data_IF_883700705649
#
_entry.id   IF_883700705649
#
_cell.length_a   1.000
_cell.length_b   1.000
_cell.length_c   1.000
_cell.angle_alpha   90.00
_cell.angle_beta   90.00
_cell.angle_gamma   90.00
#
_symmetry.space_group_name_H-M   'P 1'
#
loop_
_entity.id
_entity.type
_entity.pdbx_description
1 polymer ?
#
# COMPACT_ATOMS: atom_id res chain seq x y z
N UNK A 1 53.03 -34.54 -2.94
CA UNK A 1 52.24 -34.25 -1.81
C UNK A 1 51.82 -33.07 -1.91
N UNK A 2 50.69 -32.74 -1.94
CA UNK A 2 49.65 -32.14 -2.34
C UNK A 2 49.62 -30.59 -1.18
N UNK A 3 49.81 -29.50 -1.10
CA UNK A 3 49.39 -28.63 -0.83
C UNK A 3 48.28 -27.72 -1.36
N UNK A 4 46.81 -28.28 -1.42
CA UNK A 4 45.54 -27.60 -1.68
C UNK A 4 45.56 -26.59 -0.69
N UNK A 5 45.69 -25.70 -1.24
CA UNK A 5 45.50 -23.84 -0.16
C UNK A 5 44.22 -24.03 -0.47
N UNK A 6 44.05 -24.66 0.73
CA UNK A 6 42.27 -24.17 1.35
C UNK A 6 41.82 -22.69 1.01
N UNK A 7 41.13 -22.76 0.11
CA UNK A 7 40.51 -20.74 -0.43
C UNK A 7 39.59 -20.73 0.73
N UNK A 8 39.97 -19.90 1.71
CA UNK A 8 39.20 -19.68 2.69
C UNK A 8 38.73 -18.12 2.38
N UNK A 9 37.42 -17.45 2.86
CA UNK A 9 36.92 -16.52 2.57
C UNK A 9 37.64 -15.55 3.31
N UNK A 10 37.73 -14.16 3.15
CA UNK A 10 38.52 -13.21 3.77
C UNK A 10 37.07 -12.96 5.30
N UNK A 11 37.80 -12.69 6.28
CA UNK A 11 37.39 -12.63 7.51
C UNK A 11 36.00 -11.59 7.60
N UNK A 12 36.20 -10.83 6.90
CA UNK A 12 35.37 -9.31 6.34
C UNK A 12 34.21 -10.01 5.57
N UNK A 13 34.44 -10.86 4.58
CA UNK A 13 32.99 -11.43 4.19
C UNK A 13 32.51 -12.44 4.51
N UNK A 14 32.83 -13.14 5.75
CA UNK A 14 32.62 -14.10 6.50
C UNK A 14 31.62 -13.53 7.23
N UNK A 15 31.95 -12.24 8.20
CA UNK A 15 31.27 -11.49 9.12
C UNK A 15 30.12 -11.19 8.32
N UNK A 16 30.14 -10.45 7.34
CA UNK A 16 29.11 -10.15 6.67
C UNK A 16 27.85 -11.20 6.06
N UNK A 17 28.40 -12.29 5.86
CA UNK A 17 27.35 -13.36 5.50
C UNK A 17 27.09 -14.14 7.38
N UNK A 18 27.56 -14.06 8.12
CA UNK A 18 27.18 -14.51 9.08
C UNK A 18 25.86 -13.05 9.76
N UNK A 19 26.21 -11.87 9.90
CA UNK A 19 25.17 -10.61 9.32
C UNK A 19 23.70 -11.07 9.18
N UNK A 20 24.18 -11.46 7.62
CA UNK A 20 22.99 -11.56 6.60
C UNK A 20 22.60 -12.67 6.93
N UNK A 21 23.06 -13.73 7.63
CA UNK A 21 22.09 -15.06 7.99
C UNK A 21 21.28 -14.59 9.18
N UNK A 22 22.18 -13.73 10.20
CA UNK A 22 21.22 -13.65 11.45
C UNK A 22 19.69 -12.65 10.90
N UNK A 23 20.32 -11.51 10.54
CA UNK A 23 19.35 -10.81 10.02
C UNK A 23 18.01 -11.97 9.19
N UNK A 24 18.41 -12.80 8.42
CA UNK A 24 17.30 -13.68 7.47
C UNK A 24 16.72 -14.37 8.69
N UNK A 25 17.67 -15.08 9.56
CA UNK A 25 16.29 -16.20 10.54
C UNK A 25 15.47 -15.30 11.30
N UNK A 26 16.18 -13.70 12.04
CA UNK A 26 15.44 -12.99 12.70
C UNK A 26 13.87 -12.96 11.78
N UNK A 27 14.12 -12.63 10.55
CA UNK A 27 13.28 -12.21 9.73
C UNK A 27 12.11 -13.22 9.96
N UNK A 28 12.86 -14.79 9.22
CA UNK A 28 12.09 -15.86 8.96
C UNK A 28 11.14 -15.57 10.68
N UNK A 29 11.93 -15.59 11.84
CA UNK A 29 11.15 -15.71 12.85
C UNK A 29 9.79 -15.21 13.19
N UNK A 30 10.48 -13.76 12.49
CA UNK A 30 9.50 -12.74 12.76
C UNK A 30 8.09 -12.95 11.80
N UNK A 31 8.43 -13.50 10.53
CA UNK A 31 7.46 -13.63 9.34
C UNK A 31 6.51 -14.75 10.47
N UNK A 32 7.10 -15.80 10.89
CA UNK A 32 6.28 -17.23 11.43
C UNK A 32 5.90 -16.64 12.69
N UNK A 33 6.41 -15.76 13.20
CA UNK A 33 5.39 -15.61 14.26
C UNK A 33 4.17 -14.51 14.02
N UNK A 34 4.12 -13.44 12.98
CA UNK A 34 3.11 -12.85 12.08
C UNK A 34 1.87 -13.50 11.71
N UNK A 35 2.83 -14.37 10.91
CA UNK A 35 1.96 -15.79 10.10
C UNK A 35 0.93 -16.43 11.17
N UNK A 36 1.53 -16.95 12.77
CA UNK A 36 1.29 -17.49 13.59
C UNK A 36 0.28 -16.62 14.10
N UNK A 37 -0.06 -15.55 14.64
CA UNK A 37 -0.86 -14.63 14.95
C UNK A 37 -1.88 -14.34 14.10
N UNK A 38 -1.12 -13.62 12.65
CA UNK A 38 -2.45 -13.63 11.67
C UNK A 38 -3.73 -14.71 11.50
N UNK A 39 -3.12 -16.07 11.90
CA UNK A 39 -3.79 -17.71 11.32
C UNK A 39 -4.80 -17.32 12.94
N UNK A 40 -3.95 -17.69 14.14
CA UNK A 40 -4.90 -17.46 15.43
C UNK A 40 -6.18 -16.66 15.39
N UNK A 41 -6.02 -15.55 15.02
CA UNK A 41 -6.63 -14.09 15.09
C UNK A 41 -7.42 -14.28 13.75
N UNK A 42 -7.41 -14.96 12.55
CA UNK A 42 -7.87 -15.53 11.23
C UNK A 42 -9.28 -15.91 11.58
N UNK A 43 -9.75 -15.56 13.05
CA UNK A 43 -11.21 -16.42 12.90
C UNK A 43 -12.18 -14.59 13.72
N UNK A 44 -11.64 -13.52 12.86
CA UNK A 44 -11.84 -12.22 13.85
C UNK A 44 -11.44 -11.25 13.07
N UNK A 45 -10.15 -10.80 13.04
CA UNK A 45 -9.94 -9.37 12.65
C UNK A 45 -8.45 -9.29 12.20
N UNK A 46 -7.94 -8.57 11.19
CA UNK A 46 -6.29 -8.13 11.19
C UNK A 46 -6.59 -7.26 11.91
N UNK A 47 -5.64 -6.61 12.48
CA UNK A 47 -5.16 -5.50 13.57
C UNK A 47 -3.72 -5.18 12.81
N UNK A 48 -3.56 -3.48 12.24
CA UNK A 48 -2.65 -2.95 12.08
C UNK A 48 -1.91 -2.99 13.24
N UNK A 49 -2.29 -3.42 14.47
CA UNK A 49 -1.12 -3.31 15.50
C UNK A 49 -0.10 -5.00 15.65
N UNK A 50 -0.78 -5.34 14.35
CA UNK A 50 0.38 -6.54 14.10
C UNK A 50 1.54 -6.07 13.42
N UNK A 51 1.60 -4.74 12.63
CA UNK A 51 2.54 -4.32 11.72
C UNK A 51 2.70 -2.66 12.40
N UNK A 52 3.82 -2.50 13.35
CA UNK A 52 3.94 -1.14 13.80
C UNK A 52 4.75 -0.72 12.76
N UNK A 53 4.40 0.89 12.81
CA UNK A 53 4.85 1.89 12.20
C UNK A 53 6.57 2.16 12.21
N UNK A 54 7.06 2.03 11.06
CA UNK A 54 8.16 2.47 10.70
C UNK A 54 8.66 3.79 10.39
N UNK A 55 8.97 4.82 11.19
CA UNK A 55 9.13 6.11 10.82
C UNK A 55 9.79 6.50 9.87
N UNK A 56 11.41 5.81 9.96
CA UNK A 56 12.34 6.01 8.77
C UNK A 56 11.65 5.30 7.33
N UNK A 57 10.75 4.65 7.42
CA UNK A 57 9.73 4.34 6.05
C UNK A 57 8.67 5.08 5.56
N UNK A 58 8.83 6.09 6.76
CA UNK A 58 7.79 7.17 6.61
C UNK A 58 5.79 6.74 6.87
N UNK A 59 6.30 5.76 7.41
CA UNK A 59 4.84 5.02 7.99
C UNK A 59 4.07 5.45 8.71
N UNK A 60 2.90 5.81 8.38
CA UNK A 60 2.00 6.33 9.44
C UNK A 60 0.69 5.92 9.11
N UNK A 61 -0.02 5.23 10.12
CA UNK A 61 -1.09 4.84 10.10
C UNK A 61 -2.83 4.91 10.08
N UNK A 62 -3.10 5.00 9.38
CA UNK A 62 -4.97 5.87 9.32
C UNK A 62 -5.27 5.63 10.70
N UNK A 63 -6.55 5.82 11.41
CA UNK A 63 -7.48 5.63 11.97
C UNK A 63 -8.12 4.67 11.25
N UNK A 64 -9.24 3.96 12.14
CA UNK A 64 -9.73 2.93 11.78
C UNK A 64 -11.11 3.59 10.69
N UNK A 65 -11.62 4.40 11.40
CA UNK A 65 -12.64 5.24 10.90
C UNK A 65 -12.26 5.66 9.63
N UNK A 66 -11.08 6.33 9.22
CA UNK A 66 -9.83 6.40 7.86
C UNK A 66 -10.07 5.45 7.26
N UNK A 67 -9.39 4.69 7.49
CA UNK A 67 -9.07 3.56 6.60
C UNK A 67 -10.92 2.56 6.35
N UNK A 68 -11.79 2.81 6.81
CA UNK A 68 -13.07 1.51 6.63
C UNK A 68 -13.56 2.80 5.86
N UNK A 69 -13.58 4.19 5.95
CA UNK A 69 -14.49 5.18 4.78
C UNK A 69 -13.66 4.74 3.56
N UNK A 70 -12.43 5.11 3.42
CA UNK A 70 -11.46 5.25 1.92
C UNK A 70 -12.10 3.61 1.81
N UNK A 71 -11.66 2.08 2.37
CA UNK A 71 -12.14 0.82 1.77
C UNK A 71 -13.70 0.86 1.11
N UNK A 72 -14.71 1.35 1.92
CA UNK A 72 -16.00 1.12 1.81
C UNK A 72 -16.05 1.98 0.25
N UNK A 73 -15.47 3.08 0.09
CA UNK A 73 -16.05 4.26 -1.05
C UNK A 73 -14.69 3.05 -2.66
N UNK A 74 -13.79 2.35 -2.13
CA UNK A 74 -13.15 0.94 -2.90
C UNK A 74 -14.27 0.29 -3.38
N UNK A 75 -14.82 -0.32 -2.14
CA UNK A 75 -15.90 -1.21 -2.19
C UNK A 75 -16.84 -1.05 -2.69
N UNK A 76 -17.69 0.36 -3.00
CA UNK A 76 -18.78 0.87 -3.44
C UNK A 76 -18.72 0.44 -5.22
N UNK A 77 -20.17 -0.41 -5.71
CA UNK A 77 -20.76 -0.94 -6.88
C UNK A 77 -18.80 -1.75 -7.25
N UNK A 78 -18.21 -2.57 -6.56
CA UNK A 78 -17.35 -3.31 -7.04
C UNK A 78 -17.64 -4.72 -7.19
N UNK A 79 -17.41 -5.49 -8.28
CA UNK A 79 -18.01 -6.74 -8.44
C UNK A 79 -17.09 -7.63 -8.13
N UNK A 80 -17.09 -9.06 -8.25
CA UNK A 80 -16.11 -10.14 -8.07
C UNK A 80 -15.10 -9.90 -9.60
N UNK A 81 -15.50 -9.41 -10.49
CA UNK A 81 -14.60 -8.72 -11.81
C UNK A 81 -13.45 -7.51 -11.04
N UNK A 82 -13.85 -6.79 -10.51
CA UNK A 82 -13.30 -6.02 -9.69
C UNK A 82 -12.18 -6.15 -9.41
N UNK A 83 -11.14 -5.24 -9.42
CA UNK A 83 -9.83 -5.32 -8.95
C UNK A 83 -9.10 -3.94 -8.28
N UNK A 84 -8.83 -4.19 -7.18
CA UNK A 84 -8.24 -3.32 -6.42
C UNK A 84 -7.12 -2.84 -5.99
N UNK A 85 -6.09 -1.91 -5.92
CA UNK A 85 -4.81 -2.04 -5.97
C UNK A 85 -4.39 -1.27 -4.61
N UNK A 86 -3.93 -1.32 -4.01
CA UNK A 86 -3.85 -0.15 -2.90
C UNK A 86 -1.92 -0.14 -2.51
N UNK A 87 -1.73 1.26 -2.88
CA UNK A 87 -0.33 1.14 -2.99
C UNK A 87 0.41 2.14 -1.97
N UNK A 88 0.94 1.90 -1.50
CA UNK A 88 1.51 2.43 0.32
C UNK A 88 0.19 2.86 1.90
N UNK A 89 -0.83 1.90 0.98
CA UNK A 89 -1.92 2.43 2.30
C UNK A 89 -2.18 1.10 3.00
N UNK A 90 -1.26 0.68 3.69
CA UNK A 90 -1.94 -0.78 4.08
C UNK A 90 -3.04 -1.03 5.18
N UNK A 91 -3.34 0.21 5.71
CA UNK A 91 -4.21 0.50 7.02
C UNK A 91 -5.83 0.28 5.87
N UNK A 92 -6.16 0.81 4.99
CA UNK A 92 -7.03 0.43 4.05
C UNK A 92 -7.54 -0.41 3.55
N UNK A 93 -5.66 -1.62 3.15
CA UNK A 93 -5.93 -2.67 2.72
C UNK A 93 -6.76 -3.85 3.49
N UNK A 94 -5.80 -3.78 5.22
CA UNK A 94 -7.06 -4.15 6.14
C UNK A 94 -8.24 -3.95 6.36
N UNK A 95 -8.62 -2.45 6.08
CA UNK A 95 -9.90 -2.24 6.46
C UNK A 95 -11.01 -2.75 5.43
N UNK A 96 -10.18 -3.46 4.09
CA UNK A 96 -11.05 -3.85 3.03
C UNK A 96 -11.10 -5.90 3.15
N UNK A 97 -10.14 -5.99 3.97
CA UNK A 97 -9.88 -7.58 4.22
C UNK A 97 -10.63 -7.32 5.34
N UNK A 98 -10.95 -6.88 6.28
CA UNK A 98 -12.02 -6.59 7.72
C UNK A 98 -13.88 -6.45 7.63
N UNK A 99 -13.76 -5.68 6.15
CA UNK A 99 -15.29 -5.51 5.66
C UNK A 99 -15.51 -6.38 4.90
N UNK A 100 -14.68 -7.40 4.29
CA UNK A 100 -15.20 -8.19 3.19
C UNK A 100 -14.98 -9.78 4.00
N UNK A 101 -14.85 -9.57 5.63
CA UNK A 101 -15.12 -10.56 6.26
C UNK A 101 -16.15 -10.73 7.07
N UNK A 102 -16.38 -9.56 6.97
CA UNK A 102 -17.59 -8.99 8.39
C UNK A 102 -19.19 -9.06 7.02
N UNK A 103 -18.43 -9.00 6.21
CA UNK A 103 -19.91 -8.25 5.40
C UNK A 103 -20.28 -9.86 4.62
N UNK A 104 -20.42 -11.02 4.06
CA UNK A 104 -20.44 -12.07 3.45
C UNK A 104 -20.79 -11.81 1.85
N UNK A 105 -22.10 -11.22 2.27
CA UNK A 105 -23.33 -10.80 0.89
C UNK A 105 -21.92 -9.93 0.04
N UNK A 106 -21.26 -9.13 0.16
CA UNK A 106 -20.50 -8.04 -0.16
C UNK A 106 -19.80 -9.11 -1.46
N UNK A 107 -19.60 -8.57 -2.93
CA UNK A 107 -19.03 -9.22 -3.95
C UNK A 107 -17.23 -9.24 -3.37
N UNK A 108 -16.57 -10.33 -3.59
CA UNK A 108 -14.94 -10.39 -3.25
C UNK A 108 -14.20 -9.65 -4.82
N UNK A 109 -13.97 -8.21 -4.66
CA UNK A 109 -12.92 -8.25 -6.16
C UNK A 109 -11.41 -8.66 -5.65
N UNK A 110 -10.57 -8.80 -7.05
CA UNK A 110 -9.52 -8.91 -6.40
C UNK A 110 -8.62 -7.82 -5.70
N UNK A 111 -7.67 -8.54 -4.88
CA UNK A 111 -7.10 -7.21 -3.87
C UNK A 111 -5.32 -7.57 -4.37
N UNK A 112 -4.72 -6.47 -3.75
CA UNK A 112 -3.30 -6.30 -4.54
C UNK A 112 -3.28 -5.34 -3.37
N UNK A 113 -2.07 -5.39 -2.31
CA UNK A 113 -1.29 -4.52 -1.72
C UNK A 113 0.25 -4.64 -1.97
N UNK A 114 0.39 -3.21 -2.85
CA UNK A 114 2.12 -2.85 -2.74
C UNK A 114 2.59 -2.11 -1.70
N UNK A 115 3.34 -2.51 -0.84
CA UNK A 115 4.08 -2.30 0.16
C UNK A 115 5.63 -2.58 0.07
N UNK A 116 6.33 -1.89 1.08
CA UNK A 116 7.72 -1.62 1.04
C UNK A 116 8.32 -2.76 1.91
N UNK A 117 7.10 -2.75 3.11
CA UNK A 117 7.12 -3.12 4.59
C UNK A 117 7.02 -4.60 3.89
N UNK A 118 8.41 -5.93 4.13
CA UNK A 118 8.22 -6.71 3.93
C UNK A 118 7.32 -8.01 5.03
N UNK A 119 6.51 -7.40 6.47
CA UNK A 119 6.15 -8.02 7.10
C UNK A 119 4.50 -8.66 7.20
N UNK A 120 4.12 -7.60 5.73
CA UNK A 120 2.95 -7.75 4.69
C UNK A 120 3.14 -9.34 3.76
N UNK A 121 4.31 -9.56 3.69
CA UNK A 121 4.39 -10.97 2.82
C UNK A 121 3.40 -11.94 3.14
N UNK A 122 3.28 -12.08 4.61
CA UNK A 122 2.27 -12.79 5.42
C UNK A 122 0.75 -12.55 4.73
N UNK A 123 0.16 -11.88 4.14
CA UNK A 123 -0.84 -11.97 3.07
C UNK A 123 -0.56 -13.02 1.71
N UNK A 124 0.44 -13.21 1.36
CA UNK A 124 0.62 -14.19 0.49
C UNK A 124 -0.04 -13.52 -0.97
N UNK A 125 -0.58 -14.07 -2.16
CA UNK A 125 -0.73 -13.95 -2.61
C UNK A 125 -1.48 -12.53 -3.40
N UNK A 126 -1.87 -11.49 -2.11
CA UNK A 126 -2.45 -10.16 -2.29
C UNK A 126 -1.18 -9.44 -1.65
N UNK A 127 0.05 -9.78 -2.20
CA UNK A 127 1.22 -8.87 -1.56
C UNK A 127 2.20 -8.76 -2.68
N UNK A 128 2.71 -7.93 -2.86
CA UNK A 128 3.83 -7.22 -3.97
C UNK A 128 4.31 -6.39 -2.81
N UNK A 129 6.16 -6.87 -3.09
CA UNK A 129 7.08 -5.76 -2.63
C UNK A 129 7.05 -4.84 -3.47
N UNK A 130 6.98 -3.75 -2.90
CA UNK A 130 7.14 -2.20 -4.04
C UNK A 130 8.21 -1.27 -3.42
N UNK A 131 8.94 -0.67 -4.06
CA UNK A 131 10.14 0.92 -3.71
C UNK A 131 9.63 1.41 -4.83
N UNK A 132 9.06 3.02 -4.22
CA UNK A 132 8.81 3.52 -5.16
C UNK A 132 9.88 4.18 -5.96
N UNK A 133 11.16 4.23 -5.09
CA UNK A 133 12.55 4.28 -6.08
C UNK A 133 12.35 3.42 -7.29
N UNK A 134 11.55 2.28 -6.94
CA UNK A 134 11.51 1.47 -8.70
C UNK A 134 10.48 1.65 -8.89
N UNK A 135 9.60 2.29 -9.41
CA UNK A 135 8.21 2.01 -9.57
C UNK A 135 8.16 1.36 -10.41
N UNK A 136 8.07 0.68 -11.48
CA UNK A 136 8.02 -0.13 -12.71
C UNK A 136 8.66 -1.56 -12.76
N UNK A 137 9.13 -1.79 -11.41
CA UNK A 137 10.21 -2.72 -10.76
C UNK A 137 8.76 -3.86 -9.90
N UNK A 138 7.74 -4.15 -11.16
CA UNK A 138 6.66 -4.99 -10.66
C UNK A 138 6.34 -6.23 -11.48
N UNK A 139 5.69 -6.95 -11.24
CA UNK A 139 5.30 -8.11 -12.06
C UNK A 139 4.72 -7.61 -12.98
N UNK A 140 4.46 -8.37 -14.11
CA UNK A 140 3.84 -7.94 -15.34
C UNK A 140 2.40 -8.12 -15.80
N UNK A 141 2.17 -9.25 -14.87
CA UNK A 141 0.72 -9.75 -14.52
C UNK A 141 -0.12 -8.29 -14.15
N UNK A 142 0.42 -7.58 -13.28
CA UNK A 142 0.01 -6.40 -12.33
C UNK A 142 -0.99 -5.44 -13.67
N UNK A 143 0.46 -5.03 -14.85
CA UNK A 143 0.15 -4.37 -15.95
C UNK A 143 -1.40 -4.29 -16.40
N UNK A 144 -2.31 -3.33 -16.20
CA UNK A 144 -3.31 -3.19 -16.67
C UNK A 144 -4.33 -3.98 -15.93
N UNK A 145 -4.54 -4.12 -14.68
CA UNK A 145 -5.93 -4.72 -14.23
C UNK A 145 -6.22 -4.08 -12.93
N UNK A 146 -6.19 -3.20 -12.97
CA UNK A 146 -7.00 -2.86 -11.71
C UNK A 146 -8.08 -1.18 -12.13
N UNK A 147 -8.96 -1.43 -11.90
CA UNK A 147 -10.41 -0.29 -11.92
C UNK A 147 -10.53 0.21 -10.66
N UNK A 148 -9.91 0.57 -9.63
CA UNK A 148 -9.98 0.73 -8.16
C UNK A 148 -8.62 0.83 -7.59
N UNK A 149 -7.81 2.23 -7.50
CA UNK A 149 -6.70 2.09 -7.24
C UNK A 149 -6.82 3.77 -6.07
N UNK A 150 -6.38 2.93 -4.92
CA UNK A 150 -5.48 3.96 -3.86
C UNK A 150 -4.34 4.11 -3.48
N UNK A 151 -3.76 5.59 -3.64
CA UNK A 151 -2.36 5.84 -3.25
C UNK A 151 -2.01 6.70 -2.04
N UNK A 152 -1.23 5.99 -0.86
CA UNK A 152 -0.94 6.86 -0.15
C UNK A 152 0.66 7.01 0.19
N UNK A 153 1.70 8.00 -1.22
CA UNK A 153 2.89 7.83 -1.39
C UNK A 153 3.95 8.27 0.23
N UNK A 154 5.01 7.88 0.25
CA UNK A 154 5.65 7.70 1.77
C UNK A 154 6.37 9.07 2.06
N UNK A 155 6.73 10.17 0.64
CA UNK A 155 6.95 11.31 0.77
C UNK A 155 6.38 12.33 -0.07
N UNK A 156 6.32 13.33 0.73
CA UNK A 156 5.92 14.93 0.29
C UNK A 156 6.80 15.62 -0.67
N UNK A 157 7.02 14.78 -1.57
CA UNK A 157 7.86 15.31 -2.85
C UNK A 157 7.53 15.01 -4.53
N UNK A 158 7.71 16.02 -4.88
CA UNK A 158 7.53 15.72 -6.36
C UNK A 158 8.16 14.28 -6.71
N UNK A 159 9.09 14.46 -7.20
CA UNK A 159 9.63 12.63 -7.03
C UNK A 159 8.95 11.87 -6.53
N UNK A 160 8.85 11.69 -5.40
CA UNK A 160 8.20 10.30 -4.95
C UNK A 160 6.54 10.42 -5.32
N UNK A 161 6.03 11.89 -5.54
CA UNK A 161 4.51 11.54 -6.56
C UNK A 161 4.27 11.12 -7.77
N UNK A 162 5.83 11.27 -8.14
CA UNK A 162 5.73 11.13 -9.99
C UNK A 162 5.66 9.68 -10.18
N UNK A 163 6.30 9.27 -9.44
CA UNK A 163 7.10 7.82 -9.35
C UNK A 163 5.61 6.76 -8.91
N UNK A 164 4.73 7.32 -8.07
CA UNK A 164 3.70 6.24 -7.70
C UNK A 164 2.81 6.68 -8.50
N UNK A 165 2.70 7.82 -9.45
CA UNK A 165 1.61 8.21 -10.44
C UNK A 165 1.66 7.48 -11.28
N UNK A 166 3.30 7.28 -11.78
CA UNK A 166 3.56 5.95 -12.93
C UNK A 166 3.24 4.66 -12.19
N UNK A 167 3.45 4.15 -10.85
CA UNK A 167 3.23 2.88 -11.02
C UNK A 167 1.60 2.68 -10.91
N UNK A 168 0.84 3.67 -10.29
CA UNK A 168 -0.73 3.74 -10.87
C UNK A 168 -1.47 3.70 -12.07
N UNK A 169 -0.40 4.33 -13.30
CA UNK A 169 -0.92 4.28 -14.80
C UNK A 169 -0.34 2.75 -15.02
N UNK A 170 0.47 2.02 -14.33
CA UNK A 170 1.11 0.97 -14.78
C UNK A 170 0.13 -0.26 -14.48
N UNK A 171 -0.77 -0.16 -13.43
CA UNK A 171 -1.66 -0.91 -12.86
C UNK A 171 -2.82 -0.50 -13.29
N UNK A 172 -3.30 0.63 -14.17
CA UNK A 172 -5.41 0.95 -14.02
C UNK A 172 -5.16 0.40 -15.84
N UNK A 173 -5.79 -0.70 -15.62
CA UNK A 173 -6.82 -1.34 -16.59
C UNK A 173 -7.29 -0.12 -17.40
N UNK A 174 -7.74 1.21 -16.95
CA UNK A 174 -8.24 1.99 -17.74
C UNK A 174 -7.69 3.49 -17.32
N UNK A 175 -7.51 4.46 -18.22
CA UNK A 175 -6.87 5.99 -17.57
C UNK A 175 -7.68 6.82 -18.46
N UNK A 176 -8.57 6.56 -18.07
CA UNK A 176 -9.88 7.61 -18.09
C UNK A 176 -10.80 7.81 -17.10
N UNK A 177 -11.41 9.51 -16.47
CA UNK A 177 -12.37 9.26 -15.82
C UNK A 177 -13.33 8.20 -15.27
N UNK A 178 -14.30 7.58 -16.45
CA UNK A 178 -14.78 6.48 -15.70
C UNK A 178 -14.50 5.54 -15.94
N UNK A 179 -13.56 5.35 -16.27
CA UNK A 179 -12.61 3.63 -16.55
C UNK A 179 -11.96 3.44 -14.91
N UNK A 180 -11.29 4.18 -14.39
CA UNK A 180 -10.45 3.94 -12.83
C UNK A 180 -11.60 4.75 -11.90
N UNK A 181 -11.30 4.21 -10.74
CA UNK A 181 -12.06 4.73 -9.33
C UNK A 181 -10.79 4.91 -8.86
N UNK A 182 -10.45 6.19 -8.54
CA UNK A 182 -9.33 6.64 -7.90
C UNK A 182 -9.06 7.58 -6.77
N UNK A 183 -8.25 7.17 -5.41
CA UNK A 183 -7.99 8.00 -4.68
C UNK A 183 -6.77 7.98 -4.46
N UNK A 184 -6.26 8.97 -3.83
CA UNK A 184 -4.74 9.40 -3.32
C UNK A 184 -5.09 9.99 -2.24
N UNK A 185 -4.22 9.82 -0.99
CA UNK A 185 -4.04 10.92 0.49
C UNK A 185 -2.79 10.91 0.04
N UNK A 186 -2.48 12.50 0.70
CA UNK A 186 -1.12 13.08 0.68
C UNK A 186 -0.96 14.21 1.28
N UNK A 187 -0.12 14.89 1.62
CA UNK A 187 -0.14 16.23 2.30
C UNK A 187 -0.31 17.00 1.55
N UNK A 188 -1.45 18.37 1.82
CA UNK A 188 -1.83 19.60 1.24
C UNK A 188 -0.97 19.90 0.51
N UNK A 189 -0.05 20.28 0.55
CA UNK A 189 1.45 20.90 -0.05
C UNK A 189 1.55 20.07 -1.39
N UNK A 190 0.95 19.32 -1.79
CA UNK A 190 1.14 18.53 -3.09
C UNK A 190 0.34 18.27 -3.97
N UNK A 191 -0.92 19.46 -3.33
CA UNK A 191 -2.08 19.24 -4.23
C UNK A 191 -1.64 19.54 -5.64
N UNK A 192 -1.23 20.73 -6.00
CA UNK A 192 -0.32 21.40 -7.05
C UNK A 192 0.00 19.87 -8.19
N UNK A 193 0.08 19.18 -7.58
CA UNK A 193 1.28 18.18 -8.09
C UNK A 193 0.27 17.27 -8.57
N UNK A 194 -0.31 16.78 -7.20
CA UNK A 194 -1.75 15.66 -7.68
C UNK A 194 -2.64 16.22 -9.08
N UNK A 195 -2.96 16.99 -8.83
CA UNK A 195 -3.91 17.67 -9.45
C UNK A 195 -3.02 17.32 -10.81
N UNK A 196 -1.75 18.09 -11.19
CA UNK A 196 -1.39 17.75 -12.35
C UNK A 196 -1.25 16.20 -12.84
N UNK A 197 -0.55 15.54 -12.20
CA UNK A 197 -0.51 14.31 -12.28
C UNK A 197 -1.52 13.71 -12.72
N UNK A 198 -2.33 13.59 -11.93
CA UNK A 198 -3.73 12.92 -12.21
C UNK A 198 -4.71 13.45 -12.72
N UNK A 199 -4.78 14.80 -13.50
CA UNK A 199 -5.48 15.82 -14.49
C UNK A 199 -6.33 14.76 -15.32
N UNK A 200 -5.78 13.78 -16.42
CA UNK A 200 -6.56 12.87 -17.34
C UNK A 200 -7.57 12.30 -16.90
N UNK A 201 -7.58 11.67 -15.22
CA UNK A 201 -8.57 10.74 -15.15
C UNK A 201 -9.59 11.91 -14.10
N UNK A 202 -9.44 13.13 -13.90
CA UNK A 202 -10.23 13.85 -13.62
C UNK A 202 -10.09 14.43 -11.85
N UNK A 203 -9.02 14.25 -11.15
CA UNK A 203 -8.71 13.83 -10.03
C UNK A 203 -9.12 15.47 -9.73
N UNK A 204 -9.62 15.46 -8.28
CA UNK A 204 -9.77 16.82 -7.69
C UNK A 204 -9.60 16.65 -6.09
N UNK A 205 -9.11 17.79 -5.20
CA UNK A 205 -8.79 17.90 -3.91
C UNK A 205 -10.43 17.83 -3.65
N UNK A 206 -10.67 16.44 -2.29
CA UNK A 206 -12.39 16.64 -1.46
C UNK A 206 -12.27 17.15 -0.50
N UNK A 207 -13.51 17.36 -0.13
CA UNK A 207 -13.59 18.05 1.55
C UNK A 207 -12.98 17.03 2.76
N UNK A 208 -12.63 15.23 2.30
CA UNK A 208 -12.28 14.90 3.61
C UNK A 208 -11.24 14.74 3.85
N UNK A 209 -10.87 15.06 5.24
CA UNK A 209 -9.73 14.94 6.21
C UNK A 209 -8.97 13.47 6.81
N UNK A 210 -8.17 12.83 5.95
CA UNK A 210 -7.57 11.72 6.72
C UNK A 210 -7.03 12.05 7.88
N UNK A 211 -7.29 11.10 8.87
CA UNK A 211 -6.83 11.29 9.98
C UNK A 211 -5.89 9.57 10.12
N UNK A 212 -4.80 10.06 11.17
CA UNK A 212 -3.49 9.45 11.66
C UNK A 212 -4.12 8.61 13.28
N UNK A 213 -3.40 7.72 13.30
CA UNK A 213 -3.75 6.83 14.82
C UNK A 213 -2.64 7.77 16.25
N UNK A 214 -1.43 7.85 15.35
CA UNK A 214 -0.80 8.36 16.16
C UNK A 214 -0.36 9.81 16.26
N UNK A 215 -1.53 10.71 15.21
CA UNK A 215 -1.43 11.72 15.00
C UNK A 215 0.14 12.21 13.89
N UNK A 216 -0.12 12.77 12.96
CA UNK A 216 0.58 13.75 12.32
C UNK A 216 0.68 15.48 12.05
N UNK A 217 1.88 15.26 11.78
CA UNK A 217 1.82 17.10 12.40
C UNK A 217 1.01 17.93 10.82
N UNK A 218 1.98 17.04 9.66
CA UNK A 218 1.69 17.64 8.64
C UNK A 218 0.02 17.55 8.32
N UNK A 219 -0.55 18.24 7.29
CA UNK A 219 -1.61 18.75 7.20
C UNK A 219 -2.22 17.44 5.97
N UNK A 220 -3.31 16.71 5.84
CA UNK A 220 -2.77 15.77 5.14
C UNK A 220 -4.43 15.84 4.08
N UNK A 221 -4.63 15.53 2.87
CA UNK A 221 -6.01 15.60 2.23
C UNK A 221 -6.03 14.25 1.17
N UNK A 222 -7.51 14.51 1.23
CA UNK A 222 -7.61 13.02 0.25
C UNK A 222 -8.54 14.21 -1.11
N UNK A 223 -7.43 13.27 -2.16
CA UNK A 223 -7.73 13.38 -3.57
C UNK A 223 -8.61 12.32 -4.51
N UNK A 224 -10.02 12.54 -5.28
CA UNK A 224 -10.20 11.73 -5.63
C UNK A 224 -10.89 11.64 -7.27
N UNK A 225 -11.53 11.04 -8.06
CA UNK A 225 -11.79 11.53 -9.35
C UNK A 225 -13.31 11.10 -9.15
N UNK A 226 -13.95 11.22 -7.86
CA UNK A 226 -15.21 10.81 -7.50
C UNK A 226 -16.47 11.25 -6.35
N UNK A 227 -17.55 12.13 -6.19
CA UNK A 227 -17.59 12.37 -5.12
C UNK A 227 -18.68 11.07 -4.25
N UNK A 228 -18.71 11.19 -3.55
CA UNK A 228 -19.61 10.14 -2.65
C UNK A 228 -20.40 10.81 -1.48
N UNK A 229 -21.03 9.87 -0.69
CA UNK A 229 -21.74 10.64 1.05
C UNK A 229 -20.92 11.04 1.51
N UNK A 230 -19.72 10.33 1.86
CA UNK A 230 -18.55 10.75 2.86
C UNK A 230 -17.39 12.22 1.76
N UNK A 231 -17.62 12.42 0.81
CA UNK A 231 -16.96 13.73 0.60
C UNK A 231 -17.35 14.06 -0.82
N UNK A 232 -17.01 15.65 -0.70
CA UNK A 232 -17.28 16.64 -2.27
C UNK A 232 -16.56 17.54 -2.64
N UNK A 233 -15.91 17.96 -3.58
CA UNK A 233 -15.12 18.61 -3.99
C UNK A 233 -14.65 19.78 -3.12
N UNK A 234 -13.46 20.25 -2.60
CA UNK A 234 -13.61 21.33 -1.94
C UNK A 234 -14.00 22.52 -3.10
N UNK A 235 -14.58 23.12 -2.48
CA UNK A 235 -14.77 24.51 -3.39
C UNK A 235 -13.74 25.61 -3.54
N UNK A 236 -13.30 26.20 -5.13
CA UNK A 236 -12.20 26.98 -5.36
C UNK A 236 -11.92 28.17 -4.85
#
# INVERSE_FOLDING_TARGET
>A
MDDDEVLQLPADTLRLLQEFNTEKDARAKQFEELKSKAESDFEGKLSMDFFGEDWNASQFWYTDETARTLARQLLKDATKDSAIAVVSAPSVYVALTNILAEESELPRPKLCLLEIDTRFEVLGSDFDYYDFEQPLRLPAELKGKFDRIICDPPFLSDDCQTKTALTVRFLAREWSESGLRFISCTGERMEATIIKLYAKIGVKTTGFEPKHSKGLSNEFWCYSNFQCEDWRWRAD
#
